data_IF_809216195890
#
_entry.id   IF_809216195890
#
_cell.length_a   1.000
_cell.length_b   1.000
_cell.length_c   1.000
_cell.angle_alpha   90.00
_cell.angle_beta   90.00
_cell.angle_gamma   90.00
#
_symmetry.space_group_name_H-M   'P 1'
#
loop_
_entity.id
_entity.type
_entity.pdbx_description
1 polymer ?
#
# COMPACT_ATOMS: atom_id res chain seq x y z
N UNK A 1 3.59 28.21 -0.47
CA UNK A 1 3.21 27.06 -1.61
C UNK A 1 4.34 25.57 -1.44
N UNK A 2 3.59 23.85 -1.06
CA UNK A 2 4.38 23.18 -1.28
C UNK A 2 4.97 22.81 -2.29
N UNK A 3 5.45 22.18 -2.98
CA UNK A 3 5.98 21.63 -4.24
C UNK A 3 6.26 19.91 -4.14
N UNK A 4 5.59 19.30 -5.53
CA UNK A 4 5.37 17.85 -5.10
C UNK A 4 4.34 17.02 -4.04
N UNK A 5 4.25 15.99 -3.86
CA UNK A 5 3.72 15.33 -2.98
C UNK A 5 4.20 16.22 -1.67
N UNK A 6 2.86 15.89 -0.01
CA UNK A 6 3.27 16.30 0.75
C UNK A 6 2.42 15.45 2.09
N UNK A 7 2.55 15.30 2.91
CA UNK A 7 1.74 14.77 4.30
C UNK A 7 1.33 15.63 5.14
N UNK A 8 -0.18 16.34 5.40
CA UNK A 8 -0.44 16.55 5.87
C UNK A 8 -1.21 16.00 7.15
N UNK A 9 -0.91 16.82 8.70
CA UNK A 9 -1.46 16.04 10.05
C UNK A 9 -3.16 17.11 10.17
N UNK A 10 -3.97 16.43 10.17
CA UNK A 10 -5.34 16.78 10.44
C UNK A 10 -5.61 16.56 12.23
N UNK A 11 -6.36 17.05 12.76
CA UNK A 11 -7.09 17.12 13.80
C UNK A 11 -8.56 17.77 14.01
N UNK A 12 -9.12 15.92 14.44
CA UNK A 12 -10.62 16.17 14.11
C UNK A 12 -11.02 16.82 15.74
N UNK A 13 -12.17 17.16 15.49
CA UNK A 13 -13.00 16.78 16.76
C UNK A 13 -13.88 15.43 16.92
N UNK A 14 -14.56 15.10 18.58
CA UNK A 14 -14.94 13.82 18.51
C UNK A 14 -16.28 13.38 17.74
N UNK A 15 -16.58 14.55 16.66
CA UNK A 15 -18.04 14.49 15.99
C UNK A 15 -17.27 14.36 14.53
N UNK A 16 -15.95 14.37 14.49
CA UNK A 16 -15.22 14.48 12.94
C UNK A 16 -15.18 15.37 12.41
N UNK A 17 -15.33 16.68 12.97
CA UNK A 17 -15.14 17.52 12.08
C UNK A 17 -13.81 18.04 12.36
N UNK A 18 -13.30 18.61 11.32
CA UNK A 18 -11.76 19.09 11.38
C UNK A 18 -11.40 20.19 11.68
N UNK A 19 -10.40 20.55 12.90
CA UNK A 19 -10.30 21.08 14.05
C UNK A 19 -8.98 22.44 13.51
N UNK A 20 -8.14 21.69 12.77
CA UNK A 20 -6.46 22.31 12.27
C UNK A 20 -5.84 21.11 11.34
N UNK A 21 -5.70 22.49 10.59
CA UNK A 21 -4.36 21.02 9.45
C UNK A 21 -3.14 21.85 9.50
N UNK A 22 -2.13 21.22 9.51
CA UNK A 22 -0.98 21.56 8.86
C UNK A 22 -0.12 20.44 8.51
N UNK A 23 1.30 20.67 7.79
CA UNK A 23 2.33 19.66 7.26
C UNK A 23 2.55 19.01 8.50
N UNK A 24 2.55 17.47 8.17
CA UNK A 24 3.72 16.74 9.28
C UNK A 24 4.77 16.70 9.31
N UNK A 25 5.52 17.40 8.57
CA UNK A 25 7.08 17.37 9.32
C UNK A 25 7.48 18.67 8.89
N UNK A 26 8.72 19.38 9.31
CA UNK A 26 9.69 20.48 9.00
C UNK A 26 10.82 20.38 8.30
N UNK A 27 11.14 18.87 8.46
CA UNK A 27 12.37 18.69 8.07
C UNK A 27 12.46 17.45 6.89
N UNK A 28 13.39 17.13 6.10
CA UNK A 28 13.63 15.87 5.16
C UNK A 28 14.88 15.40 5.51
N UNK A 29 15.07 14.13 5.93
CA UNK A 29 16.23 13.75 6.29
C UNK A 29 16.66 12.44 4.85
N UNK A 30 17.25 12.84 3.77
CA UNK A 30 17.62 11.44 3.22
C UNK A 30 19.08 11.11 3.48
N UNK A 31 18.25 9.42 3.79
CA UNK A 31 19.27 8.74 3.91
C UNK A 31 20.01 8.17 2.25
N UNK A 32 21.58 8.30 2.93
CA UNK A 32 22.41 8.25 1.66
C UNK A 32 23.43 7.22 2.53
N UNK A 33 23.41 5.73 1.77
CA UNK A 33 23.92 4.46 2.28
C UNK A 33 25.33 4.51 0.71
N UNK A 34 26.59 4.99 1.73
CA UNK A 34 27.96 4.81 1.23
C UNK A 34 28.18 2.71 0.48
N UNK A 35 28.80 2.24 -0.31
CA UNK A 35 29.26 1.03 -0.58
C UNK A 35 30.19 0.25 0.64
N UNK A 36 30.37 0.74 1.79
CA UNK A 36 30.64 0.18 2.63
C UNK A 36 29.44 0.33 3.95
N UNK A 37 28.14 0.49 3.49
CA UNK A 37 26.93 0.31 4.41
C UNK A 37 26.80 1.31 5.61
N UNK A 38 27.99 2.67 4.90
CA UNK A 38 27.83 3.55 6.08
C UNK A 38 26.80 4.65 5.40
N UNK A 39 25.69 5.40 6.12
CA UNK A 39 25.13 6.38 6.23
C UNK A 39 25.20 7.71 6.28
N UNK A 40 25.23 8.57 5.51
CA UNK A 40 25.43 9.84 5.29
C UNK A 40 24.30 10.57 5.26
N UNK A 41 23.69 10.86 6.20
CA UNK A 41 22.22 11.69 5.83
C UNK A 41 22.13 13.23 5.65
N UNK A 42 21.13 13.57 4.91
CA UNK A 42 21.36 14.82 4.46
C UNK A 42 20.25 15.81 4.43
N UNK A 43 20.22 16.72 5.11
CA UNK A 43 19.20 17.46 5.84
C UNK A 43 18.10 18.71 4.74
N UNK A 44 17.27 18.75 4.31
CA UNK A 44 16.82 19.53 3.43
C UNK A 44 15.24 20.37 4.43
N UNK A 45 15.13 21.65 4.13
CA UNK A 45 13.72 22.32 4.73
C UNK A 45 12.83 21.59 3.34
N UNK A 46 11.51 21.13 3.73
CA UNK A 46 10.33 20.64 2.99
C UNK A 46 10.38 21.59 1.50
N UNK A 47 10.33 21.30 0.66
CA UNK A 47 10.24 21.67 -1.09
C UNK A 47 8.77 22.72 -1.13
N UNK A 48 9.33 24.05 -1.22
CA UNK A 48 8.61 25.26 -1.68
C UNK A 48 8.60 25.78 -2.56
N UNK A 49 7.93 26.52 -3.16
CA UNK A 49 7.96 27.51 -4.25
C UNK A 49 9.13 28.55 -3.67
N UNK A 50 10.29 28.05 -4.51
CA UNK A 50 11.06 29.32 -3.81
C UNK A 50 12.30 29.00 -3.07
N UNK A 51 12.33 27.71 -2.95
CA UNK A 51 13.38 27.11 -2.34
C UNK A 51 14.18 26.03 -3.84
N UNK A 52 15.29 25.42 -3.63
CA UNK A 52 15.91 24.43 -4.08
C UNK A 52 15.87 22.88 -3.88
N UNK A 53 14.94 22.49 -2.50
CA UNK A 53 14.76 21.27 -2.18
C UNK A 53 13.89 20.52 -3.64
N UNK A 54 14.18 19.23 -3.82
CA UNK A 54 13.71 18.37 -4.53
C UNK A 54 12.29 17.71 -4.07
N UNK A 55 11.33 18.42 -4.81
CA UNK A 55 9.99 17.72 -4.11
C UNK A 55 9.93 15.94 -4.31
N UNK A 56 8.94 15.58 -3.31
CA UNK A 56 8.72 13.87 -3.75
C UNK A 56 7.31 13.83 -5.02
N UNK A 57 7.58 12.91 -5.26
CA UNK A 57 7.07 12.78 -6.74
C UNK A 57 5.38 12.30 -6.25
N UNK A 58 4.34 11.44 -6.36
CA UNK A 58 3.29 11.09 -5.77
C UNK A 58 3.30 9.46 -4.60
N UNK A 59 2.80 10.83 -3.80
CA UNK A 59 2.54 9.58 -2.64
C UNK A 59 1.41 9.03 -2.88
N UNK A 60 1.46 7.95 -2.64
CA UNK A 60 0.13 6.64 -2.68
C UNK A 60 -0.10 6.20 -1.18
N UNK A 61 -0.62 4.87 -0.94
CA UNK A 61 -1.34 4.85 0.41
C UNK A 61 -0.31 4.40 1.62
N UNK A 62 -0.79 5.56 2.60
CA UNK A 62 -0.05 5.64 3.91
C UNK A 62 -0.59 4.92 4.79
N UNK A 63 0.42 4.38 6.28
CA UNK A 63 0.08 3.59 7.07
C UNK A 63 0.91 4.29 8.46
N UNK A 64 -0.16 4.67 9.57
CA UNK A 64 0.32 4.98 10.73
C UNK A 64 0.75 3.51 11.92
N UNK A 65 1.64 2.91 12.00
CA UNK A 65 2.11 2.45 13.39
C UNK A 65 1.74 2.84 14.71
N UNK A 66 0.98 3.04 15.18
CA UNK A 66 0.59 3.30 16.79
C UNK A 66 1.76 3.08 17.85
N UNK A 67 1.97 2.07 17.64
CA UNK A 67 2.75 1.09 18.31
C UNK A 67 2.50 -0.61 17.69
N UNK A 68 3.22 -0.62 16.60
CA UNK A 68 2.78 -1.87 15.57
C UNK A 68 4.34 -2.56 16.07
N UNK A 69 5.04 -2.92 17.03
CA UNK A 69 6.55 -3.15 17.45
C UNK A 69 7.34 -2.04 17.51
N UNK A 70 7.16 -1.01 17.01
CA UNK A 70 7.74 0.27 16.91
C UNK A 70 7.45 1.18 18.27
N UNK A 71 9.05 1.80 18.78
CA UNK A 71 8.77 2.48 19.73
C UNK A 71 8.20 4.04 19.65
N UNK A 72 7.69 4.24 18.95
CA UNK A 72 6.89 5.06 18.81
C UNK A 72 5.94 5.60 17.67
N UNK A 73 4.71 6.13 17.64
CA UNK A 73 4.01 6.27 16.00
C UNK A 73 4.78 6.57 15.17
N UNK A 74 4.82 6.21 14.17
CA UNK A 74 5.45 6.27 12.81
C UNK A 74 4.56 6.19 11.82
N UNK A 75 4.04 6.99 10.92
CA UNK A 75 3.55 7.50 9.46
C UNK A 75 4.80 7.23 8.61
N UNK A 76 4.18 6.05 7.81
CA UNK A 76 4.54 5.50 6.65
C UNK A 76 4.15 5.69 5.19
N UNK A 77 4.73 6.06 4.20
CA UNK A 77 3.98 6.58 3.49
C UNK A 77 5.06 6.38 1.79
N UNK A 78 4.82 6.53 0.81
CA UNK A 78 5.39 6.36 -0.32
C UNK A 78 6.00 6.75 -1.67
N UNK A 79 6.69 6.89 -2.35
CA UNK A 79 7.20 7.78 -3.95
C UNK A 79 6.70 6.20 -4.84
N UNK A 80 5.02 6.19 -5.58
CA UNK A 80 4.65 5.60 -6.43
C UNK A 80 4.79 5.95 -7.79
N UNK A 81 5.98 6.22 -8.29
CA UNK A 81 6.50 6.77 -9.25
C UNK A 81 7.84 5.92 -9.60
N UNK A 82 8.47 5.79 -10.52
CA UNK A 82 9.80 5.31 -10.97
C UNK A 82 11.15 6.44 -11.47
N UNK A 83 11.73 5.83 -12.00
CA UNK A 83 12.76 6.73 -12.38
C UNK A 83 13.20 8.06 -11.53
N UNK A 84 13.37 9.12 -12.49
CA UNK A 84 14.02 10.41 -11.84
C UNK A 84 13.66 11.55 -11.50
N UNK A 85 12.13 10.97 -11.20
CA UNK A 85 10.60 12.13 -11.25
C UNK A 85 10.72 12.00 -9.87
N UNK A 86 11.21 10.93 -9.00
CA UNK A 86 11.20 10.72 -7.78
C UNK A 86 12.37 11.65 -6.96
N UNK A 87 12.11 11.63 -5.66
CA UNK A 87 13.05 12.53 -4.59
C UNK A 87 14.55 12.27 -4.56
N UNK A 88 15.05 11.15 -4.84
CA UNK A 88 16.44 11.25 -5.06
C UNK A 88 16.85 10.61 -6.39
N UNK A 89 15.42 10.50 -7.49
CA UNK A 89 15.85 10.30 -8.40
C UNK A 89 16.34 8.81 -9.18
N UNK A 90 16.34 7.58 -8.00
CA UNK A 90 16.83 6.64 -8.23
C UNK A 90 15.85 5.47 -8.46
N UNK A 91 14.26 6.26 -7.98
CA UNK A 91 13.03 5.72 -8.16
C UNK A 91 11.90 5.66 -6.79
N UNK A 92 11.42 5.03 -6.41
CA UNK A 92 10.19 5.28 -5.45
C UNK A 92 10.70 5.06 -4.15
N UNK A 93 10.62 5.69 -2.86
CA UNK A 93 11.33 5.42 -1.83
C UNK A 93 9.87 5.24 -0.56
N UNK A 94 10.04 4.57 0.15
CA UNK A 94 8.78 4.18 1.09
C UNK A 94 10.22 5.37 2.38
N UNK A 95 9.18 6.49 3.00
CA UNK A 95 9.36 7.19 4.19
C UNK A 95 8.91 7.20 5.25
N UNK A 96 9.73 7.28 6.67
CA UNK A 96 9.21 7.36 7.63
C UNK A 96 8.77 8.78 8.44
N UNK A 97 7.50 9.49 8.75
CA UNK A 97 7.82 10.59 9.42
C UNK A 97 7.34 10.11 10.80
N UNK A 98 8.02 10.90 11.76
CA UNK A 98 8.10 10.98 13.41
C UNK A 98 8.63 12.39 13.77
N UNK A 99 8.20 12.74 15.16
CA UNK A 99 9.02 13.90 15.47
C UNK A 99 9.09 15.31 14.36
N UNK A 100 8.28 15.50 13.94
CA UNK A 100 8.16 16.50 12.40
C UNK A 100 9.52 16.51 11.39
N UNK A 101 10.03 15.13 11.52
CA UNK A 101 10.78 15.11 10.93
C UNK A 101 10.17 13.44 9.57
N UNK A 102 10.41 13.90 8.42
CA UNK A 102 10.79 12.93 7.46
C UNK A 102 12.19 12.16 6.68
N UNK A 103 11.80 10.93 7.10
CA UNK A 103 13.24 10.10 6.44
C UNK A 103 13.24 9.37 5.59
N UNK A 104 13.70 9.32 4.80
CA UNK A 104 13.97 8.14 3.41
C UNK A 104 14.48 7.01 3.94
N UNK A 105 14.43 5.87 3.14
CA UNK A 105 13.97 4.38 3.95
C UNK A 105 14.93 3.63 2.86
N UNK A 106 15.86 4.09 2.05
CA UNK A 106 16.14 3.10 0.96
C UNK A 106 16.50 1.89 1.36
N UNK A 107 16.82 0.91 2.64
CA UNK A 107 16.55 -0.54 3.06
C UNK A 107 15.54 -1.11 2.47
N UNK A 108 14.65 0.00 2.19
CA UNK A 108 12.64 -1.07 1.63
C UNK A 108 13.01 -0.92 0.20
N UNK A 109 14.34 -0.63 -0.76
CA UNK A 109 13.91 -0.58 -1.75
C UNK A 109 13.82 0.50 -2.76
N UNK A 110 14.32 0.75 -3.72
CA UNK A 110 13.12 1.26 -5.15
C UNK A 110 12.76 0.97 -5.82
N UNK A 111 11.15 1.31 -6.06
CA UNK A 111 10.00 0.64 -6.76
C UNK A 111 9.07 1.94 -6.42
N UNK A 112 7.88 1.53 -7.70
CA UNK A 112 6.91 2.74 -7.56
C UNK A 112 5.69 1.68 -6.47
N UNK A 113 5.73 2.49 -5.58
CA UNK A 113 5.49 1.68 -4.06
C UNK A 113 4.29 2.39 -3.89
N UNK A 114 3.45 1.22 -3.57
CA UNK A 114 2.10 1.34 -3.51
C UNK A 114 2.20 1.70 -2.09
N UNK A 115 2.57 0.72 -1.20
CA UNK A 115 2.53 0.55 0.58
C UNK A 115 3.24 0.13 1.14
N UNK A 116 3.42 0.50 2.92
CA UNK A 116 4.56 0.09 3.26
C UNK A 116 4.07 0.01 4.78
N UNK A 117 3.78 -1.53 5.03
CA UNK A 117 3.40 -2.15 6.44
C UNK A 117 4.24 -2.76 7.14
N UNK A 118 4.10 -2.24 8.47
CA UNK A 118 4.99 -2.79 9.61
C UNK A 118 4.41 -4.09 10.51
N UNK A 119 4.87 -5.31 10.59
CA UNK A 119 3.99 -6.48 11.17
C UNK A 119 4.47 -6.59 12.76
N UNK A 120 3.04 -6.59 13.06
CA UNK A 120 3.30 -6.01 14.91
C UNK A 120 3.68 -7.19 15.37
N UNK A 121 4.28 -7.46 16.47
CA UNK A 121 4.74 -8.38 17.71
C UNK A 121 5.48 -9.38 17.32
N UNK A 122 6.67 -8.68 16.44
CA UNK A 122 7.92 -9.28 15.51
C UNK A 122 8.72 -9.50 16.49
N UNK A 123 8.81 -9.15 17.37
CA UNK A 123 9.83 -9.18 18.89
C UNK A 123 11.39 -8.24 18.63
N UNK A 124 12.48 -8.85 18.41
CA UNK A 124 13.80 -7.84 18.44
C UNK A 124 13.66 -7.40 16.73
N UNK A 125 12.82 -8.12 15.77
CA UNK A 125 13.03 -7.77 14.89
C UNK A 125 11.89 -7.17 14.12
N UNK A 126 11.96 -5.87 13.28
CA UNK A 126 10.82 -5.21 12.14
C UNK A 126 11.03 -5.75 11.36
N UNK A 127 9.23 -6.35 10.69
CA UNK A 127 9.23 -6.91 9.30
C UNK A 127 8.45 -5.65 8.85
N UNK A 128 8.50 -5.73 7.23
CA UNK A 128 7.74 -5.12 6.63
C UNK A 128 7.42 -5.21 5.72
N UNK A 129 6.19 -5.09 4.97
CA UNK A 129 5.91 -5.40 4.11
C UNK A 129 5.27 -4.56 2.73
N UNK A 130 5.69 -4.59 1.69
CA UNK A 130 6.20 -3.25 0.80
C UNK A 130 5.63 -3.48 -0.80
N UNK A 131 4.71 -3.05 -1.38
CA UNK A 131 3.73 -3.32 -2.40
C UNK A 131 4.54 -2.53 -3.60
N UNK A 132 4.60 -3.51 -4.67
CA UNK A 132 5.38 -2.55 -6.04
C UNK A 132 3.95 -2.43 -7.07
N UNK A 133 3.37 -1.39 -7.00
CA UNK A 133 2.50 -0.72 -8.58
C UNK A 133 3.19 -0.24 -9.17
N UNK A 134 3.78 -1.00 -10.24
CA UNK A 134 4.45 -0.61 -11.32
C UNK A 134 3.81 -1.04 -12.72
N UNK A 135 4.30 -0.93 -13.88
CA UNK A 135 3.34 -1.09 -15.11
C UNK A 135 2.53 -2.28 -15.01
N UNK A 136 0.87 -1.86 -15.33
CA UNK A 136 -0.02 -3.10 -15.69
C UNK A 136 0.65 -4.18 -16.65
N UNK A 137 1.42 -4.95 -16.47
CA UNK A 137 2.29 -6.06 -16.57
C UNK A 137 2.92 -6.74 -15.69
N UNK A 138 3.68 -8.47 -16.05
CA UNK A 138 4.08 -9.14 -15.01
C UNK A 138 5.72 -8.35 -14.90
N UNK A 139 5.50 -7.51 -14.51
CA UNK A 139 6.97 -6.79 -13.69
C UNK A 139 6.84 -6.12 -12.57
N UNK A 140 6.19 -6.63 -11.15
CA UNK A 140 6.00 -6.19 -9.94
C UNK A 140 6.10 -7.85 -9.61
N UNK A 141 6.60 -7.06 -8.23
CA UNK A 141 7.38 -8.32 -7.08
C UNK A 141 6.62 -7.96 -5.69
N UNK A 142 6.11 -8.89 -4.89
CA UNK A 142 6.05 -9.02 -3.33
C UNK A 142 6.94 -8.56 -2.62
N UNK A 143 7.45 -7.70 -1.78
CA UNK A 143 8.34 -7.49 -1.22
C UNK A 143 8.62 -7.36 0.02
N UNK A 144 9.66 -7.99 0.98
CA UNK A 144 9.65 -7.73 2.55
C UNK A 144 10.64 -7.72 2.95
N UNK A 145 11.12 -6.90 3.98
CA UNK A 145 12.16 -5.81 4.61
C UNK A 145 12.21 -6.71 5.98
N UNK A 146 13.35 -7.13 6.49
CA UNK A 146 13.61 -7.49 8.02
C UNK A 146 14.66 -7.02 8.80
N UNK A 147 14.44 -6.19 9.36
CA UNK A 147 15.49 -5.40 10.11
C UNK A 147 15.66 -6.06 11.96
N UNK A 148 16.71 -5.24 12.66
CA UNK A 148 16.85 -5.64 13.90
C UNK A 148 17.00 -4.42 14.68
N UNK A 149 16.56 -4.51 15.52
CA UNK A 149 15.77 -3.46 16.76
C UNK A 149 17.33 -3.34 17.53
N UNK A 150 17.81 -2.05 17.28
CA UNK A 150 19.16 -1.67 18.19
C UNK A 150 18.05 -0.69 19.70
N UNK A 151 17.43 -1.67 20.29
CA UNK A 151 17.17 -0.71 21.62
C UNK A 151 18.19 0.59 22.24
N UNK A 152 19.61 0.71 22.36
CA UNK A 152 20.57 1.25 23.19
C UNK A 152 21.04 2.58 22.15
N UNK A 153 20.40 2.24 20.71
CA UNK A 153 20.65 3.23 19.29
C UNK A 153 20.45 4.32 19.88
N UNK A 154 20.69 5.31 19.57
CA UNK A 154 20.67 7.11 19.92
C UNK A 154 19.48 7.42 18.67
N UNK A 155 19.87 6.75 16.85
CA UNK A 155 18.89 7.29 16.07
C UNK A 155 17.79 6.34 16.58
N UNK A 156 16.34 6.89 15.96
CA UNK A 156 15.30 6.69 16.18
C UNK A 156 14.91 5.35 14.82
N UNK A 157 15.59 5.62 13.77
CA UNK A 157 15.55 4.67 12.98
C UNK A 157 16.41 3.36 13.10
N UNK A 158 17.18 3.33 13.82
CA UNK A 158 17.94 2.14 14.21
C UNK A 158 17.36 1.51 14.98
N UNK A 159 16.85 2.45 16.13
CA UNK A 159 15.64 1.69 17.16
C UNK A 159 14.80 0.75 16.94
N UNK A 160 14.40 1.05 15.83
CA UNK A 160 13.07 0.26 15.45
C UNK A 160 13.83 -0.12 14.28
N UNK A 161 15.04 -0.65 13.89
CA UNK A 161 15.33 -1.54 12.79
C UNK A 161 14.79 -1.17 11.76
N UNK A 162 14.82 0.09 10.90
CA UNK A 162 13.81 0.70 9.90
C UNK A 162 15.75 0.76 8.94
N UNK A 163 16.94 0.99 8.67
CA UNK A 163 18.10 0.89 8.47
C UNK A 163 19.00 0.18 8.54
N UNK A 164 18.85 -1.12 8.79
CA UNK A 164 20.04 -2.06 8.72
C UNK A 164 19.37 -3.33 8.47
N UNK A 165 18.53 -3.65 8.10
CA UNK A 165 18.18 -4.99 7.32
C UNK A 165 18.74 -5.17 5.95
N UNK A 166 17.60 -6.58 5.74
CA UNK A 166 17.49 -7.19 4.02
C UNK A 166 16.18 -6.95 3.45
N UNK A 167 16.43 -6.68 2.66
CA UNK A 167 14.88 -6.84 1.58
C UNK A 167 15.00 -8.25 1.00
N UNK A 168 13.86 -8.95 0.74
CA UNK A 168 13.44 -10.27 0.19
C UNK A 168 12.65 -9.76 -0.45
N UNK A 169 12.56 -10.67 -1.68
CA UNK A 169 11.13 -11.23 -2.64
C UNK A 169 11.03 -12.48 -2.76
N UNK A 170 9.44 -12.46 -3.04
CA UNK A 170 9.15 -13.51 -3.29
C UNK A 170 9.57 -13.60 -3.95
N UNK A 171 9.30 -15.81 -4.10
CA UNK A 171 9.31 -16.72 -4.91
C UNK A 171 8.48 -18.21 -5.01
N UNK A 172 7.92 -17.91 -5.40
CA UNK A 172 6.95 -19.47 -5.50
C UNK A 172 8.26 -21.29 -5.35
N UNK A 173 7.97 -21.87 -4.46
CA UNK A 173 8.65 -22.98 -4.35
C UNK A 173 8.12 -24.03 -5.82
N UNK A 174 6.95 -23.82 -5.76
CA UNK A 174 6.50 -24.46 -7.28
C UNK A 174 6.75 -23.59 -8.86
N UNK A 175 7.56 -23.62 -9.28
CA UNK A 175 8.53 -22.76 -10.44
C UNK A 175 7.32 -22.76 -11.27
N UNK A 176 6.33 -23.73 -11.68
CA UNK A 176 5.60 -23.57 -12.68
C UNK A 176 4.38 -22.72 -12.31
N UNK A 177 4.01 -22.63 -10.87
CA UNK A 177 2.97 -21.47 -10.36
C UNK A 177 3.73 -19.99 -10.00
N UNK A 178 5.01 -19.73 -10.25
CA UNK A 178 6.14 -18.55 -10.25
C UNK A 178 5.32 -17.35 -11.13
N UNK A 179 3.99 -17.25 -11.22
CA UNK A 179 3.90 -15.68 -11.40
C UNK A 179 1.96 -15.26 -11.73
N UNK A 180 1.31 -14.50 -11.49
CA UNK A 180 -0.12 -14.52 -11.57
C UNK A 180 -0.55 -14.87 -13.26
N UNK A 181 0.69 -15.25 -14.12
CA UNK A 181 -0.22 -15.78 -15.18
C UNK A 181 -0.49 -17.63 -14.93
N UNK A 182 0.36 -18.25 -14.35
CA UNK A 182 0.37 -19.42 -14.03
C UNK A 182 -0.41 -20.09 -12.49
N UNK A 183 0.07 -19.43 -11.71
CA UNK A 183 -1.24 -19.09 -10.22
C UNK A 183 -2.57 -18.69 -10.78
N UNK A 184 -3.40 -19.92 -10.61
CA UNK A 184 -4.59 -19.22 -10.76
C UNK A 184 -5.62 -19.53 -9.79
N UNK A 185 -5.54 -20.13 -8.95
CA UNK A 185 -5.74 -20.63 -7.93
C UNK A 185 -5.66 -21.40 -6.98
N UNK A 186 -5.80 -22.01 -5.45
CA UNK A 186 -5.33 -22.74 -4.51
C UNK A 186 -4.59 -22.03 -3.88
N UNK A 187 -3.31 -22.68 -3.02
CA UNK A 187 -1.87 -22.47 -2.40
C UNK A 187 -1.26 -22.64 -2.84
N UNK A 188 0.25 -21.56 -2.87
CA UNK A 188 1.28 -22.08 -3.14
C UNK A 188 2.16 -21.86 -2.00
N UNK A 189 3.24 -22.27 -1.72
CA UNK A 189 4.35 -22.25 -0.56
C UNK A 189 5.56 -21.31 -0.82
N UNK A 190 5.67 -20.30 -0.88
CA UNK A 190 6.90 -19.42 -1.21
C UNK A 190 8.15 -19.27 0.09
N UNK A 191 9.07 -19.08 -0.76
CA UNK A 191 10.59 -18.56 -0.10
C UNK A 191 10.89 -17.30 -0.14
N UNK A 192 11.25 -16.51 0.94
CA UNK A 192 12.10 -14.85 0.43
C UNK A 192 13.40 -15.44 0.02
N UNK A 193 13.72 -14.79 -1.21
CA UNK A 193 15.06 -14.55 -1.78
C UNK A 193 15.80 -13.55 -1.34
N UNK A 194 16.87 -13.44 -0.48
CA UNK A 194 17.24 -12.15 0.18
C UNK A 194 17.86 -11.38 -1.49
N UNK A 195 17.58 -9.96 -1.36
CA UNK A 195 18.47 -8.98 -2.58
C UNK A 195 19.75 -7.73 -1.56
N UNK A 196 20.79 -8.34 -1.42
CA UNK A 196 21.80 -8.15 -0.93
C UNK A 196 21.98 -6.68 -1.82
N UNK A 197 22.19 -5.23 -0.69
CA UNK A 197 22.86 -4.34 -0.96
C UNK A 197 21.62 -2.97 -1.86
N UNK A 198 20.05 -3.71 -1.51
CA UNK A 198 19.09 -2.80 -2.18
C UNK A 198 19.05 -1.18 -2.07
N UNK A 199 19.86 -0.91 -0.63
CA UNK A 199 19.07 -0.09 -0.44
C UNK A 199 20.43 1.12 -1.09
N UNK A 200 21.41 0.31 -1.87
CA UNK A 200 22.01 1.22 -3.26
C UNK A 200 21.78 1.31 -4.89
N UNK A 201 20.52 0.26 -4.84
CA UNK A 201 20.14 0.27 -6.16
C UNK A 201 19.32 1.02 -6.28
N UNK A 202 19.14 1.66 -7.96
CA UNK A 202 17.89 2.30 -8.41
C UNK A 202 16.83 0.96 -8.30
N UNK A 203 15.64 1.47 -8.96
CA UNK A 203 14.69 0.78 -9.26
C UNK A 203 14.96 -0.25 -10.29
N UNK A 204 15.60 0.17 -11.75
CA UNK A 204 15.77 -0.74 -12.73
C UNK A 204 17.31 -1.67 -12.29
N UNK A 205 17.75 -1.30 -10.93
CA UNK A 205 18.78 -2.47 -10.66
C UNK A 205 18.15 -3.52 -9.65
N UNK A 206 17.22 -3.17 -9.06
CA UNK A 206 16.19 -3.49 -8.07
C UNK A 206 15.68 -4.83 -8.28
N UNK A 207 14.82 -4.33 -10.03
CA UNK A 207 14.12 -5.21 -10.84
C UNK A 207 15.18 -6.66 -11.22
N UNK A 208 16.56 -5.69 -12.30
CA UNK A 208 17.48 -6.71 -12.37
C UNK A 208 17.53 -7.82 -11.48
N UNK A 209 17.81 -7.17 -10.09
CA UNK A 209 17.97 -8.54 -9.31
C UNK A 209 17.05 -9.11 -8.90
N UNK A 210 15.52 -8.88 -8.84
CA UNK A 210 14.64 -9.49 -8.79
C UNK A 210 14.36 -10.61 -9.69
N UNK A 211 14.44 -10.36 -10.70
CA UNK A 211 14.81 -11.32 -12.02
C UNK A 211 15.94 -12.10 -11.89
N UNK A 212 17.11 -11.58 -11.85
CA UNK A 212 18.12 -12.85 -11.34
C UNK A 212 17.54 -14.11 -10.87
N UNK A 213 16.99 -13.68 -9.10
CA UNK A 213 16.41 -14.63 -8.25
C UNK A 213 15.31 -15.44 -8.79
N UNK A 214 14.33 -15.60 -10.21
CA UNK A 214 13.43 -15.53 -10.25
C UNK A 214 12.28 -15.14 -9.35
N UNK A 215 11.88 -14.18 -9.17
CA UNK A 215 11.23 -13.71 -8.26
C UNK A 215 9.77 -13.94 -8.89
N UNK A 216 8.80 -14.67 -8.15
CA UNK A 216 7.30 -13.96 -8.72
C UNK A 216 6.47 -13.28 -8.67
N UNK A 217 6.18 -12.76 -9.97
CA UNK A 217 5.69 -11.32 -10.87
C UNK A 217 3.62 -11.30 -10.55
N UNK A 218 3.40 -10.13 -10.67
CA UNK A 218 2.50 -10.15 -10.33
C UNK A 218 1.86 -8.57 -10.93
N UNK A 219 0.82 -8.17 -11.11
CA UNK A 219 0.13 -7.03 -12.15
C UNK A 219 -0.62 -6.22 -10.97
N UNK A 220 0.71 -5.45 -10.95
CA UNK A 220 -0.05 -4.11 -10.45
C UNK A 220 -0.19 -4.38 -8.74
N UNK A 221 0.20 -5.10 -7.85
CA UNK A 221 0.15 -5.12 -6.29
C UNK A 221 -0.29 -3.69 -5.91
N UNK A 222 -1.36 -3.78 -5.09
CA UNK A 222 -1.77 -2.46 -4.69
C UNK A 222 -1.55 -2.90 -2.90
N UNK A 223 -2.59 -1.77 -2.18
CA UNK A 223 -2.85 -1.96 -1.34
C UNK A 223 -2.97 -3.36 0.00
N UNK A 224 -2.50 -3.62 1.19
CA UNK A 224 -2.68 -4.58 1.97
C UNK A 224 -3.13 -4.45 3.12
N UNK A 225 -3.35 -5.48 4.34
CA UNK A 225 -3.21 -5.01 5.41
C UNK A 225 -3.11 -6.53 6.36
N UNK A 226 -3.11 -6.29 8.06
CA UNK A 226 -2.36 -7.49 8.63
C UNK A 226 -3.64 -7.57 8.94
N UNK A 227 -4.32 -9.06 9.01
CA UNK A 227 -5.41 -9.28 10.13
C UNK A 227 -5.21 -9.30 11.67
N UNK A 228 -6.25 -8.25 12.28
CA UNK A 228 -6.21 -8.22 13.60
C UNK A 228 -6.08 -9.16 14.51
N UNK A 229 -6.95 -10.38 13.47
CA UNK A 229 -7.47 -12.06 14.78
C UNK A 229 -5.42 -12.50 14.62
N UNK A 230 -5.53 -12.85 13.48
CA UNK A 230 -4.13 -13.49 13.13
C UNK A 230 -2.91 -12.67 12.83
N UNK A 231 -1.90 -12.55 13.38
CA UNK A 231 -0.72 -11.78 13.16
C UNK A 231 -0.19 -12.15 11.98
N UNK A 232 0.02 -13.39 11.71
CA UNK A 232 1.11 -13.47 10.55
C UNK A 232 -0.19 -13.95 9.35
N UNK A 233 -1.08 -13.27 9.42
CA UNK A 233 -1.74 -13.49 8.22
C UNK A 233 -2.34 -11.67 7.28
N UNK A 234 -1.45 -11.72 6.30
CA UNK A 234 -1.60 -10.44 5.85
C UNK A 234 -2.62 -10.64 4.14
N UNK A 235 -3.24 -9.56 3.95
CA UNK A 235 -4.03 -9.62 3.00
C UNK A 235 -3.48 -8.29 1.86
N UNK A 236 -3.78 -8.75 0.74
CA UNK A 236 -3.13 -7.97 -0.39
C UNK A 236 -4.15 -7.86 -1.60
N UNK A 237 -4.57 -6.61 -2.45
CA UNK A 237 -4.84 -7.01 -4.01
C UNK A 237 -3.63 -6.84 -5.05
N UNK A 238 -4.38 -7.01 -5.90
CA UNK A 238 -3.95 -6.51 -7.53
C UNK A 238 -4.69 -5.68 -8.33
N UNK A 239 -4.86 -4.44 -8.62
CA UNK A 239 -5.82 -4.18 -9.70
C UNK A 239 -6.08 -4.41 -11.08
N UNK A 240 -5.08 -5.51 -11.60
CA UNK A 240 -4.84 -6.28 -12.74
C UNK A 240 -4.78 -4.84 -14.06
N UNK A 241 -5.77 -4.95 -14.71
CA UNK A 241 -5.14 -3.94 -16.05
C UNK A 241 -4.75 -4.85 -17.16
N UNK A 242 -3.75 -6.32 -17.09
CA UNK A 242 -3.46 -6.88 -18.30
C UNK A 242 -4.52 -7.73 -18.77
N UNK A 243 -4.79 -7.37 -20.14
CA UNK A 243 -5.67 -8.24 -20.42
C UNK A 243 -4.98 -10.02 -20.79
N UNK A 244 -5.99 -10.98 -20.53
CA UNK A 244 -6.10 -12.66 -20.56
C UNK A 244 -4.48 -12.86 -19.39
N UNK A 245 -4.16 -12.19 -18.52
CA UNK A 245 -3.71 -12.26 -17.22
C UNK A 245 -4.47 -11.94 -16.63
N UNK A 246 -4.33 -10.74 -15.62
CA UNK A 246 -5.58 -10.28 -14.29
C UNK A 246 -5.93 -9.02 -15.05
N UNK A 247 -6.92 -8.71 -15.53
CA UNK A 247 -7.28 -7.85 -16.07
C UNK A 247 -8.45 -6.81 -15.03
N UNK A 248 -9.57 -8.43 -14.19
CA UNK A 248 -10.21 -7.36 -13.14
C UNK A 248 -9.53 -7.00 -11.98
N UNK A 249 -8.42 -7.85 -11.87
CA UNK A 249 -7.79 -8.22 -11.03
C UNK A 249 -8.24 -8.91 -9.65
N UNK A 250 -7.23 -8.98 -8.71
CA UNK A 250 -7.46 -9.92 -7.74
C UNK A 250 -7.05 -9.59 -6.13
N UNK A 251 -7.69 -10.77 -5.04
CA UNK A 251 -7.11 -10.68 -3.83
C UNK A 251 -6.50 -12.00 -3.06
N UNK A 252 -6.01 -11.52 -3.07
CA UNK A 252 -4.71 -12.71 -2.11
C UNK A 252 -4.73 -12.75 -0.49
N UNK A 253 -3.92 -13.73 -0.35
CA UNK A 253 -3.82 -13.67 1.51
C UNK A 253 -2.56 -14.83 1.56
N UNK A 254 -1.87 -13.93 2.32
CA UNK A 254 -0.42 -14.57 2.87
C UNK A 254 -0.34 -14.89 4.41
N UNK A 255 0.10 -16.60 4.70
CA UNK A 255 0.12 -16.66 6.40
C UNK A 255 1.67 -16.89 5.65
N UNK A 256 2.47 -15.96 6.40
CA UNK A 256 3.90 -15.69 7.39
C UNK A 256 3.64 -16.68 7.86
N UNK A 257 5.04 -17.41 8.11
CA UNK A 257 5.48 -18.47 9.49
C UNK A 257 5.67 -17.92 10.59
N UNK A 258 4.58 -18.32 11.49
CA UNK A 258 4.18 -18.04 12.67
C UNK A 258 5.70 -18.04 13.83
N UNK A 259 6.78 -18.91 13.23
CA UNK A 259 8.21 -19.12 14.20
C UNK A 259 9.58 -18.08 13.80
N UNK A 260 9.06 -18.08 12.21
CA UNK A 260 10.53 -17.10 11.60
C UNK A 260 9.37 -16.92 10.04
N UNK A 261 9.72 -15.60 10.25
CA UNK A 261 9.16 -14.87 8.80
C UNK A 261 9.94 -15.14 7.81
N UNK A 262 11.46 -15.36 8.42
CA UNK A 262 11.95 -16.07 7.01
C UNK A 262 11.87 -17.52 6.24
N UNK A 263 11.38 -18.20 6.78
CA UNK A 263 10.85 -19.47 6.60
C UNK A 263 9.73 -19.45 5.46
N UNK A 264 9.60 -20.90 4.91
CA UNK A 264 8.34 -21.14 3.60
C UNK A 264 6.74 -20.41 4.12
N UNK A 265 6.69 -19.32 3.81
CA UNK A 265 5.25 -18.93 3.66
C UNK A 265 4.18 -19.60 2.61
N UNK A 266 3.06 -18.90 2.72
CA UNK A 266 1.71 -19.79 1.99
C UNK A 266 1.04 -18.87 1.18
N UNK A 267 1.03 -18.70 -0.07
CA UNK A 267 0.24 -17.65 -0.71
C UNK A 267 -1.09 -18.38 -1.15
N UNK A 268 -2.58 -18.06 -0.69
CA UNK A 268 -3.82 -18.50 -1.30
C UNK A 268 -4.18 -17.15 -2.25
N UNK A 269 -4.70 -17.59 -3.57
CA UNK A 269 -5.49 -16.66 -4.19
C UNK A 269 -7.18 -16.90 -3.50
N UNK A 270 -7.85 -15.91 -2.77
CA UNK A 270 -8.65 -15.45 -2.70
C UNK A 270 -10.39 -15.61 -3.59
N UNK A 271 -9.91 -14.65 -4.32
CA UNK A 271 -10.66 -14.22 -5.72
C UNK A 271 -9.87 -13.71 -6.82
N UNK A 272 -10.12 -14.08 -8.17
CA UNK A 272 -9.89 -13.31 -9.35
C UNK A 272 -11.61 -13.28 -10.12
N UNK A 273 -11.47 -11.90 -10.16
CA UNK A 273 -12.34 -11.31 -10.55
C UNK A 273 -12.66 -11.35 -11.89
N UNK A 274 -11.47 -11.79 -12.68
CA UNK A 274 -11.94 -11.76 -13.98
C UNK A 274 -13.37 -13.16 -14.24
N UNK A 275 -12.96 -14.16 -13.41
CA UNK A 275 -13.28 -15.35 -13.18
C UNK A 275 -14.95 -15.65 -11.89
N UNK A 276 -15.31 -14.95 -10.80
CA UNK A 276 -15.60 -14.72 -9.33
C UNK A 276 -16.78 -14.32 -9.69
N UNK A 277 -17.60 -13.82 -11.18
CA UNK A 277 -18.86 -13.31 -10.69
C UNK A 277 -18.85 -11.80 -10.11
N UNK A 278 -19.99 -11.69 -9.96
CA UNK A 278 -19.65 -10.08 -8.84
C UNK A 278 -19.39 -9.59 -7.79
N UNK A 279 -18.20 -8.76 -7.42
CA UNK A 279 -17.03 -8.98 -6.72
C UNK A 279 -16.68 -7.42 -6.77
N UNK A 280 -15.33 -7.42 -5.97
CA UNK A 280 -14.49 -6.31 -5.81
C UNK A 280 -13.73 -6.41 -7.64
N UNK A 281 -13.86 -5.39 -8.51
CA UNK A 281 -12.95 -5.00 -9.73
C UNK A 281 -12.28 -4.53 -9.78
N UNK A 282 -11.29 -4.43 -10.40
CA UNK A 282 -9.65 -3.73 -10.16
C UNK A 282 -9.83 -3.06 -8.80
N UNK A 283 -10.04 -4.28 -7.60
CA UNK A 283 -9.47 -3.75 -6.18
C UNK A 283 -8.01 -2.55 -6.00
N UNK A 284 -8.12 -2.02 -5.42
CA UNK A 284 -7.17 -0.97 -4.92
C UNK A 284 -6.86 -0.74 -3.56
N UNK A 285 -6.86 0.03 -2.85
CA UNK A 285 -7.14 0.50 -1.33
C UNK A 285 -8.14 -0.77 -0.40
N UNK A 286 -7.02 -1.23 0.38
CA UNK A 286 -8.14 -2.34 1.76
C UNK A 286 -7.58 -1.93 2.72
N UNK A 287 -8.65 -2.44 4.04
CA UNK A 287 -7.84 -2.45 5.48
C UNK A 287 -8.73 -3.29 6.05
N UNK A 288 -8.39 -3.96 7.33
CA UNK A 288 -9.41 -5.40 7.76
C UNK A 288 -9.54 -4.67 9.13
N UNK A 289 -10.88 -4.81 9.43
CA UNK A 289 -11.31 -4.90 11.12
C UNK A 289 -10.93 -6.63 11.19
N UNK A 290 -11.78 -6.87 12.99
CA UNK A 290 -11.62 -7.70 13.27
C UNK A 290 -12.53 -9.13 12.55
N UNK A 291 -13.57 -8.02 12.13
CA UNK A 291 -15.07 -9.16 11.48
C UNK A 291 -15.00 -8.91 10.13
N UNK A 292 -14.80 -7.66 9.48
CA UNK A 292 -14.40 -7.60 7.95
C UNK A 292 -13.04 -6.87 7.04
N UNK A 293 -13.07 -7.57 6.09
CA UNK A 293 -11.96 -7.08 5.16
C UNK A 293 -13.14 -6.35 4.13
N UNK A 294 -12.58 -4.46 3.85
CA UNK A 294 -12.78 -3.32 2.89
C UNK A 294 -12.40 -3.52 2.11
N UNK A 295 -12.60 -3.93 0.67
CA UNK A 295 -11.32 -3.41 -0.86
C UNK A 295 -12.29 -2.24 -1.34
N UNK A 296 -11.39 -1.05 -1.61
CA UNK A 296 -12.04 -0.19 -2.54
C UNK A 296 -11.96 -0.71 -4.12
N UNK A 297 -12.95 -0.02 -5.05
CA UNK A 297 -12.32 -0.14 -6.03
C UNK A 297 -11.73 1.20 -6.63
N UNK A 298 -10.48 0.93 -7.78
CA UNK A 298 -10.30 1.83 -8.52
C UNK A 298 -9.98 1.28 -10.38
N UNK A 299 -11.25 2.10 -11.08
CA UNK A 299 -11.08 1.90 -12.66
C UNK A 299 -9.89 1.54 -13.31
N UNK A 300 -9.42 0.69 -13.97
CA UNK A 300 -8.67 0.97 -14.97
C UNK A 300 -9.33 1.30 -16.12
N UNK A 301 -8.78 1.14 -17.50
CA UNK A 301 -9.58 0.71 -18.94
C UNK A 301 -9.99 -0.24 -19.02
N UNK A 302 -9.63 -1.55 -18.59
CA UNK A 302 -10.25 -2.98 -18.46
C UNK A 302 -11.80 -3.22 -17.58
N UNK A 303 -11.30 -2.25 -16.30
CA UNK A 303 -12.39 -2.53 -15.39
C UNK A 303 -13.60 -1.90 -16.19
N UNK A 304 -13.69 -0.75 -16.28
CA UNK A 304 -14.23 0.75 -16.70
C UNK A 304 -15.64 -0.16 -17.59
N UNK A 305 -14.91 -0.20 -18.12
CA UNK A 305 -16.03 -1.25 -19.59
C UNK A 305 -16.90 -2.62 -18.96
N UNK A 306 -16.16 -2.73 -17.57
CA UNK A 306 -17.04 -4.13 -16.87
C UNK A 306 -17.85 -3.58 -16.21
N UNK A 307 -17.67 -2.28 -15.47
CA UNK A 307 -18.35 -1.38 -14.77
C UNK A 307 -19.58 -0.88 -15.19
N UNK A 308 -19.62 -0.35 -16.35
CA UNK A 308 -20.29 0.24 -17.49
C UNK A 308 -21.82 -1.17 -17.99
N UNK A 309 -21.03 -2.24 -18.04
CA UNK A 309 -21.80 -3.90 -18.29
C UNK A 309 -22.80 -4.21 -17.03
N UNK A 310 -22.43 -3.58 -16.08
CA UNK A 310 -22.91 -3.70 -14.48
C UNK A 310 -23.67 -2.85 -14.29
N UNK A 311 -23.41 -1.68 -14.98
CA UNK A 311 -24.19 -0.69 -14.84
C UNK A 311 -23.90 -0.12 -13.01
N UNK A 312 -22.63 0.36 -12.64
CA UNK A 312 -22.23 0.51 -11.20
C UNK A 312 -20.88 1.81 -11.63
N UNK A 313 -20.57 2.04 -10.68
CA UNK A 313 -19.47 2.69 -10.36
C UNK A 313 -18.33 2.20 -9.51
N UNK A 314 -17.08 3.13 -8.80
CA UNK A 314 -16.30 2.81 -7.84
C UNK A 314 -17.36 2.47 -6.64
N UNK A 315 -16.68 1.36 -5.93
CA UNK A 315 -17.35 1.03 -4.84
C UNK A 315 -16.65 0.53 -4.03
N UNK A 316 -17.26 0.36 -2.71
CA UNK A 316 -16.78 -0.26 -1.39
C UNK A 316 -17.28 -1.76 -1.12
N UNK A 317 -16.43 -3.15 -1.07
CA UNK A 317 -16.68 -3.91 -1.24
C UNK A 317 -16.38 -4.96 0.38
N UNK A 318 -17.56 -5.53 0.88
CA UNK A 318 -17.34 -5.78 2.38
C UNK A 318 -17.18 -7.12 2.27
N UNK A 319 -16.61 -7.77 3.06
CA UNK A 319 -16.35 -9.25 3.06
C UNK A 319 -16.09 -9.84 4.59
N UNK A 320 -16.84 -10.50 5.12
CA UNK A 320 -16.97 -11.23 6.53
C UNK A 320 -15.57 -11.95 6.38
N UNK A 321 -15.09 -11.90 7.75
CA UNK A 321 -13.70 -12.47 8.67
C UNK A 321 -14.32 -13.54 9.23
N UNK A 322 -14.11 -15.00 8.97
CA UNK A 322 -14.45 -16.06 9.62
C UNK A 322 -13.60 -16.65 10.85
N UNK A 323 -13.96 -17.02 12.14
CA UNK A 323 -13.09 -17.74 12.72
C UNK A 323 -12.13 -18.97 13.04
N UNK A 324 -12.20 -19.20 11.43
CA UNK A 324 -11.82 -20.48 10.90
C UNK A 324 -10.32 -21.03 10.74
N UNK A 325 -9.81 -21.77 9.65
CA UNK A 325 -8.64 -22.16 9.01
C UNK A 325 -8.43 -20.52 8.52
N UNK A 326 -6.74 -20.07 8.18
CA UNK A 326 -6.84 -19.39 7.43
C UNK A 326 -6.75 -19.39 6.12
N UNK A 327 -7.20 -20.45 5.42
CA UNK A 327 -7.64 -20.43 4.09
C UNK A 327 -8.91 -20.40 3.52
N UNK A 328 -10.41 -20.27 4.86
CA UNK A 328 -11.14 -19.69 4.62
C UNK A 328 -11.66 -18.68 5.25
N UNK A 329 -10.52 -18.14 5.68
CA UNK A 329 -10.66 -17.11 6.40
C UNK A 329 -11.38 -15.84 5.69
N UNK A 330 -11.55 -15.36 4.55
CA UNK A 330 -12.23 -14.42 4.00
C UNK A 330 -13.69 -14.88 3.13
N UNK A 331 -14.64 -14.74 3.52
CA UNK A 331 -16.02 -15.21 3.23
C UNK A 331 -16.63 -14.53 1.83
N UNK A 332 -15.88 -14.66 0.58
CA UNK A 332 -16.33 -14.46 -0.67
C UNK A 332 -17.75 -14.59 -0.69
N UNK A 333 -18.15 -16.01 -0.48
CA UNK A 333 -19.46 -16.26 -0.74
C UNK A 333 -20.83 -15.10 0.28
N UNK A 334 -20.21 -14.63 1.13
CA UNK A 334 -20.97 -13.20 1.67
C UNK A 334 -20.63 -11.68 1.37
N UNK A 335 -19.79 -11.40 0.33
CA UNK A 335 -19.18 -10.54 0.24
C UNK A 335 -20.62 -9.86 -0.01
N UNK A 336 -20.52 -8.51 -0.04
CA UNK A 336 -21.76 -7.35 0.06
C UNK A 336 -21.05 -6.06 -0.36
N UNK A 337 -21.56 -4.98 -1.38
CA UNK A 337 -21.36 -3.72 -2.15
C UNK A 337 -22.03 -3.07 -1.21
N UNK A 338 -20.92 -2.19 0.06
CA UNK A 338 -21.39 -1.37 1.49
C UNK A 338 -21.68 -0.22 0.73
N UNK A 339 -20.88 0.64 -0.54
CA UNK A 339 -20.77 1.88 -1.00
C UNK A 339 -20.94 1.92 -2.26
N UNK A 340 -21.25 2.65 -2.98
CA UNK A 340 -21.38 2.84 -4.47
C UNK A 340 -21.30 4.08 -4.56
N UNK A 341 -20.11 4.98 -5.86
CA UNK A 341 -20.80 6.29 -6.04
C UNK A 341 -21.67 7.00 -6.83
N UNK A 342 -22.39 7.58 -6.73
CA UNK A 342 -23.14 8.19 -7.75
C UNK A 342 -23.07 9.44 -8.06
N UNK A 343 -22.05 9.74 -9.25
CA UNK A 343 -21.50 11.03 -9.28
C UNK A 343 -22.76 11.63 -10.39
N UNK A 344 -22.30 13.25 -9.99
CA UNK A 344 -23.67 13.73 -10.35
C UNK A 344 -24.39 13.71 -12.08
N UNK A 345 -24.99 13.87 -12.51
CA UNK A 345 -25.45 14.04 -13.72
C UNK A 345 -25.37 15.00 -14.07
N UNK A 346 -25.01 16.24 -14.07
CA UNK A 346 -23.80 17.38 -14.55
C UNK A 346 -24.01 17.45 -16.05
N UNK A 347 -23.70 18.39 -16.28
CA UNK A 347 -23.74 18.52 -18.10
C UNK A 347 -22.70 18.51 -18.57
N UNK A 348 -21.79 17.61 -17.70
CA UNK A 348 -20.45 16.67 -18.36
C UNK A 348 -20.85 14.87 -17.68
N UNK A 349 -21.40 14.15 -18.35
CA UNK A 349 -21.12 12.72 -18.20
C UNK A 349 -20.10 11.89 -17.35
N UNK A 350 -20.25 12.10 -16.32
CA UNK A 350 -19.00 10.94 -15.71
C UNK A 350 -19.14 9.90 -16.34
N UNK A 351 -18.15 8.43 -16.72
CA UNK A 351 -18.10 7.29 -16.91
C UNK A 351 -17.69 6.60 -16.17
N UNK A 352 -18.72 5.56 -15.73
CA UNK A 352 -18.82 4.58 -14.84
C UNK A 352 -17.06 3.96 -14.46
N UNK A 353 -16.67 4.49 -13.41
CA UNK A 353 -15.35 3.58 -13.13
C UNK A 353 -14.71 4.80 -12.78
N UNK A 354 -14.46 5.95 -13.49
CA UNK A 354 -13.98 7.11 -13.76
C UNK A 354 -13.73 7.95 -12.00
N UNK A 355 -14.86 7.75 -11.11
CA UNK A 355 -14.85 8.21 -10.00
C UNK A 355 -14.45 6.92 -8.68
N UNK A 356 -13.55 6.62 -8.02
CA UNK A 356 -13.12 6.02 -7.22
C UNK A 356 -13.36 6.34 -6.06
N UNK A 357 -14.24 4.99 -5.03
CA UNK A 357 -13.36 5.24 -3.49
C UNK A 357 -12.11 5.09 -3.31
N UNK A 358 -11.40 5.76 -2.17
CA UNK A 358 -10.16 5.39 -2.28
C UNK A 358 -9.80 5.50 -0.68
N UNK A 359 -8.74 5.13 -0.12
CA UNK A 359 -7.98 5.20 0.81
C UNK A 359 -8.97 4.82 2.30
N UNK A 360 -8.96 3.48 2.60
CA UNK A 360 -9.98 3.20 3.43
C UNK A 360 -9.03 2.58 4.74
N UNK A 361 -9.72 3.17 5.56
CA UNK A 361 -9.19 3.09 7.26
C UNK A 361 -9.97 2.18 7.92
N UNK A 362 -9.47 1.39 8.74
CA UNK A 362 -10.65 0.77 9.97
C UNK A 362 -10.40 1.94 11.24
N UNK A 363 -11.60 2.28 11.31
CA UNK A 363 -11.35 3.56 12.70
C UNK A 363 -12.48 3.05 14.03
N UNK A 364 -12.60 1.14 13.72
CA UNK A 364 -13.14 0.94 15.21
C UNK A 364 -12.82 1.75 16.45
N UNK A 365 -11.90 2.11 16.57
CA UNK A 365 -10.90 2.10 18.18
C UNK A 365 -11.22 4.07 18.59
N UNK A 366 -11.57 4.34 17.89
CA UNK A 366 -12.24 5.87 17.13
C UNK A 366 -13.52 6.46 17.02
N UNK A 367 -14.22 5.62 16.40
CA UNK A 367 -15.63 6.30 16.24
C UNK A 367 -16.65 5.33 16.81
N UNK A 368 -16.10 4.05 17.19
CA UNK A 368 -16.84 2.95 17.30
C UNK A 368 -16.58 1.42 16.34
N UNK A 369 -17.57 0.31 16.69
CA UNK A 369 -16.85 -0.73 16.11
C UNK A 369 -17.90 -0.17 14.36
N UNK A 370 -17.40 -0.94 13.56
CA UNK A 370 -18.13 -0.99 12.24
C UNK A 370 -17.37 0.02 12.11
N UNK A 371 -16.64 1.02 11.70
CA UNK A 371 -16.67 2.52 11.86
C UNK A 371 -15.46 2.21 10.52
N UNK A 372 -15.42 2.75 9.31
CA UNK A 372 -14.75 2.95 8.11
C UNK A 372 -14.35 4.87 7.82
N UNK A 373 -13.10 5.37 8.09
CA UNK A 373 -12.71 6.84 7.24
C UNK A 373 -12.28 6.02 5.58
N UNK A 374 -13.14 6.73 4.49
CA UNK A 374 -12.23 6.56 3.11
C UNK A 374 -12.49 7.72 2.46
N UNK A 375 -11.73 8.25 1.43
CA UNK A 375 -12.17 9.34 0.81
C UNK A 375 -12.61 8.95 -0.90
N UNK A 376 -13.22 9.76 -1.11
CA UNK A 376 -13.61 10.15 -3.07
C UNK A 376 -13.08 11.12 -3.74
N UNK A 377 -12.09 10.03 -4.59
CA UNK A 377 -10.98 10.90 -5.58
C UNK A 377 -11.96 11.17 -6.68
N UNK A 378 -12.49 12.30 -6.68
CA UNK A 378 -13.60 13.03 -7.82
C UNK A 378 -12.77 13.32 -9.12
N UNK A 379 -11.89 12.55 -9.88
CA UNK A 379 -11.17 12.61 -10.75
C UNK A 379 -12.43 13.69 -12.06
N UNK A 380 -11.51 13.93 -13.27
CA UNK A 380 -12.34 14.33 -14.50
C UNK A 380 -14.05 13.66 -14.62
N UNK A 381 -15.11 15.04 -14.85
CA UNK A 381 -14.15 16.74 -15.27
C UNK A 381 -14.40 17.37 -13.84
N UNK A 382 -14.58 17.23 -12.50
CA UNK A 382 -14.05 17.72 -11.78
C UNK A 382 -12.84 18.47 -11.93
N UNK A 383 -12.68 19.76 -11.09
CA UNK A 383 -11.84 20.15 -11.35
C UNK A 383 -10.98 20.24 -9.65
N UNK A 384 -9.46 19.99 -8.98
CA UNK A 384 -8.57 20.70 -8.34
C UNK A 384 -9.16 21.78 -7.62
N UNK A 385 -9.22 21.57 -6.34
CA UNK A 385 -9.57 23.46 -5.83
C UNK A 385 -8.31 24.31 -6.02
N UNK A 386 -6.87 23.30 -6.33
CA UNK A 386 -6.01 24.42 -6.24
C UNK A 386 -5.06 23.40 -7.43
N UNK A 387 -5.11 23.88 -9.07
CA UNK A 387 -4.58 23.30 -9.89
C UNK A 387 -2.84 22.99 -9.70
N UNK A 388 -2.37 23.75 -8.81
CA UNK A 388 -1.08 24.13 -8.54
C UNK A 388 -0.33 22.85 -7.81
N UNK A 389 -1.47 22.00 -7.03
CA UNK A 389 -0.84 20.92 -6.23
C UNK A 389 -1.78 19.71 -6.69
N UNK A 390 -0.77 18.38 -6.65
CA UNK A 390 -1.44 17.05 -7.05
C UNK A 390 -2.26 16.50 -5.87
N UNK A 391 -3.73 17.63 -6.04
CA UNK A 391 -4.92 16.82 -5.08
C UNK A 391 -5.62 16.71 -6.33
N UNK A 392 -6.97 15.63 -6.37
CA UNK A 392 -7.59 15.62 -7.19
C UNK A 392 -9.09 16.49 -6.64
N UNK A 393 -9.73 16.17 -6.67
CA UNK A 393 -11.45 17.12 -5.74
C UNK A 393 -11.88 15.74 -5.57
N UNK A 394 -13.30 15.98 -4.92
CA UNK A 394 -13.76 14.74 -3.89
C UNK A 394 -13.84 15.10 -2.28
N UNK A 395 -13.86 14.28 -1.77
CA UNK A 395 -14.51 14.33 -0.03
C UNK A 395 -13.92 13.15 1.13
N UNK A 396 -13.50 13.41 2.19
CA UNK A 396 -13.37 12.48 2.79
C UNK A 396 -14.46 11.98 3.66
N UNK A 397 -14.74 11.36 4.06
CA UNK A 397 -15.68 10.85 4.63
C UNK A 397 -15.97 9.36 5.77
N UNK A 398 -16.63 9.68 6.21
CA UNK A 398 -16.94 8.59 7.68
C UNK A 398 -18.08 7.69 7.99
N UNK A 399 -18.08 6.55 7.41
CA UNK A 399 -18.75 5.28 7.15
C UNK A 399 -19.32 5.03 8.61
N UNK A 400 -20.36 5.10 8.81
CA UNK A 400 -20.73 4.23 10.15
C UNK A 400 -21.92 3.18 10.46
N UNK A 401 -22.53 1.69 11.43
CA UNK A 401 -23.37 1.30 10.77
C UNK A 401 -24.78 2.16 11.17
N UNK A 402 -25.91 1.71 10.31
CA UNK A 402 -27.09 2.52 10.44
C UNK A 402 -27.64 2.08 11.88
N UNK A 403 -27.94 2.89 12.82
CA UNK A 403 -28.65 3.05 14.13
C UNK A 403 -29.76 1.80 13.86
#
# INVERSE_FOLDING_TARGET
VQRGAFVSSFRFGADGTPLSGERAYDTVVEHVYAADGSDDPITYAPAEVGNATRGFARFCSGYLSLTDGLDRPIYFTNEESDGSDTFDGKGGLSVAIFENELHTLPHLGRMAKENTLVMRQTGNRTVVITMEDGPASLNNQFWMYVGKKDPNASDPLARNGLNNGTLYVARSLDLTRNSEATFRSGVVDLEWVPIEGAESMSAAQLETAADAVNAMTFVRPEDGAFDKQFKNLFYWVTTGGMPGVNALGRLYTLRLNPGNVLQTAQLQLIYDADVTGDTAISPDNLDASADYLMINEDGTTQSRVVMGQRDRDGSIWRFPLRSGHWTDRVDVGARDRVVELDPPANAETVLPGVWETSGIIDTSTIWGPDSWLFDVQAHIPTAAPNPATQVEDGQLLLMTPAD
#
